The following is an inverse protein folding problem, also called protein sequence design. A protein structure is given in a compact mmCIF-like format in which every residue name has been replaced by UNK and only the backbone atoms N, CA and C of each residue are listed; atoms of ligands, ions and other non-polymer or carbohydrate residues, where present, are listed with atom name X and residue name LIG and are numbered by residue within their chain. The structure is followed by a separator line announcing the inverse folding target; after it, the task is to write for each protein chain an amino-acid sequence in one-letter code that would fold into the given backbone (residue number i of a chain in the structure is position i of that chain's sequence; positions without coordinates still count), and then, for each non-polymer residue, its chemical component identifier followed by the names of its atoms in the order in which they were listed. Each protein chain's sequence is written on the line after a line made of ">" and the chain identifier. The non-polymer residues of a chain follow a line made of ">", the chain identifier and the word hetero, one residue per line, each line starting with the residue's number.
data_IF_420932588489
#
_entry.id   IF_420932588489
#
_cell.length_a   1.000
_cell.length_b   1.000
_cell.length_c   1.000
_cell.angle_alpha   90.00
_cell.angle_beta   90.00
_cell.angle_gamma   90.00
#
_symmetry.space_group_name_H-M   'P 1'
#
loop_
_entity.id
_entity.type
_entity.pdbx_description
1 polymer ?
#
# COMPACT_ATOMS: atom_id res chain seq x y z
N UNK A 1 9.70 10.94 -17.99
CA UNK A 1 9.81 9.85 -16.78
C UNK A 1 9.68 10.90 -15.45
N UNK A 2 10.86 11.65 -14.86
CA UNK A 2 11.39 11.92 -14.18
C UNK A 2 9.81 13.09 -13.16
N UNK A 3 9.47 13.41 -13.81
CA UNK A 3 8.32 14.43 -13.62
C UNK A 3 6.98 14.06 -12.98
N UNK A 4 6.94 12.74 -13.72
CA UNK A 4 5.76 11.33 -13.52
C UNK A 4 6.04 10.82 -12.52
N UNK A 5 7.05 10.42 -11.68
CA UNK A 5 7.41 9.88 -11.01
C UNK A 5 7.66 11.08 -10.06
N UNK A 6 7.78 11.96 -10.01
CA UNK A 6 7.91 12.67 -8.52
C UNK A 6 6.60 13.16 -8.63
N UNK A 7 5.75 13.33 -9.51
CA UNK A 7 3.76 13.67 -8.79
C UNK A 7 2.91 12.16 -8.25
N UNK A 8 3.72 11.09 -9.15
CA UNK A 8 3.80 9.91 -7.82
C UNK A 8 3.94 9.35 -6.73
N UNK A 9 5.49 10.26 -6.44
CA UNK A 9 5.72 10.21 -5.37
C UNK A 9 5.30 11.04 -4.51
N UNK A 10 4.99 12.48 -4.73
CA UNK A 10 3.97 13.62 -3.96
C UNK A 10 2.55 13.15 -3.82
N UNK A 11 1.99 12.21 -4.84
CA UNK A 11 0.48 12.20 -4.64
C UNK A 11 0.60 11.06 -3.60
N UNK A 12 1.80 9.70 -3.57
CA UNK A 12 1.28 9.14 -2.36
C UNK A 12 2.11 9.64 -0.94
N UNK A 13 2.79 10.39 -1.04
CA UNK A 13 2.95 11.09 0.42
C UNK A 13 1.81 12.02 0.75
N UNK A 14 1.36 12.50 -0.45
CA UNK A 14 0.03 13.65 0.32
C UNK A 14 -0.91 12.76 0.54
N UNK A 15 -1.72 11.76 -0.19
CA UNK A 15 -2.39 11.19 0.29
C UNK A 15 -2.57 10.48 1.52
N UNK A 16 -1.86 10.00 1.97
CA UNK A 16 -1.57 9.21 3.20
C UNK A 16 -1.58 10.15 4.26
N UNK A 17 -1.04 11.55 4.28
CA UNK A 17 -1.72 11.96 5.41
C UNK A 17 -2.66 12.83 4.78
N UNK A 18 -2.97 13.15 3.88
CA UNK A 18 -4.22 13.92 3.19
C UNK A 18 -5.79 13.47 4.08
N UNK A 19 -5.34 12.01 4.20
CA UNK A 19 -6.43 11.13 4.78
C UNK A 19 -6.96 11.16 5.97
N UNK A 20 -5.84 11.89 6.81
CA UNK A 20 -6.09 12.39 8.01
C UNK A 20 -6.95 13.69 8.36
N UNK A 21 -7.90 14.81 7.27
CA UNK A 21 -8.67 15.79 7.69
C UNK A 21 -10.34 14.54 7.69
N UNK A 22 -10.50 14.03 6.93
CA UNK A 22 -11.71 13.27 6.61
C UNK A 22 -11.96 12.62 7.95
N UNK A 23 -10.62 12.07 8.19
CA UNK A 23 -10.45 10.88 9.53
C UNK A 23 -10.88 12.21 11.01
N UNK A 24 -10.34 12.79 10.94
CA UNK A 24 -10.34 14.12 11.99
C UNK A 24 -11.78 14.70 11.95
N UNK A 25 -12.39 14.90 10.69
CA UNK A 25 -13.29 16.01 10.95
C UNK A 25 -14.95 15.40 10.44
N UNK A 26 -14.67 14.29 10.00
CA UNK A 26 -16.24 13.62 9.31
C UNK A 26 -16.13 11.86 10.13
N UNK A 27 -15.21 11.92 11.07
CA UNK A 27 -14.55 10.00 11.56
C UNK A 27 -14.93 9.27 10.13
N UNK A 28 -14.13 9.74 9.06
CA UNK A 28 -14.51 8.88 8.14
C UNK A 28 -12.74 8.37 7.35
N UNK A 29 -12.06 8.07 7.68
CA UNK A 29 -10.76 7.54 7.28
C UNK A 29 -10.69 7.52 5.77
N UNK A 30 -9.85 8.37 5.40
CA UNK A 30 -9.65 8.69 3.80
C UNK A 30 -8.50 7.60 3.28
N UNK A 31 -7.82 7.12 3.97
CA UNK A 31 -7.08 6.07 3.98
C UNK A 31 -7.27 4.57 4.90
N UNK A 32 -6.82 3.38 4.89
CA UNK A 32 -6.76 2.49 5.85
C UNK A 32 -5.58 2.63 6.71
N UNK A 33 -4.69 3.54 6.59
CA UNK A 33 -3.73 4.08 7.46
C UNK A 33 -4.20 4.65 8.58
N UNK A 34 -5.39 6.02 8.41
CA UNK A 34 -5.79 6.79 9.28
C UNK A 34 -6.94 6.28 10.11
N UNK A 35 -7.32 5.03 10.14
CA UNK A 35 -8.23 4.29 11.27
C UNK A 35 -8.06 4.80 12.40
N UNK A 36 -6.45 4.49 13.09
CA UNK A 36 -5.76 5.05 14.42
C UNK A 36 -6.03 6.54 14.68
N UNK A 37 -6.07 7.60 13.38
CA UNK A 37 -6.24 8.67 13.76
C UNK A 37 -7.42 8.99 14.22
N UNK A 38 -8.28 8.47 13.44
CA UNK A 38 -10.24 8.77 13.76
C UNK A 38 -10.27 8.58 15.37
N UNK A 39 -9.70 7.62 16.25
CA UNK A 39 -9.77 7.54 17.73
C UNK A 39 -9.69 8.45 18.67
N UNK A 40 -8.67 9.33 18.55
CA UNK A 40 -8.26 10.77 18.82
C UNK A 40 -8.35 11.53 18.41
N UNK A 41 -8.25 11.73 16.82
CA UNK A 41 -8.38 12.93 16.09
C UNK A 41 -10.01 13.25 16.20
N UNK A 42 -10.68 12.48 15.84
CA UNK A 42 -12.30 12.82 15.86
C UNK A 42 -12.51 13.38 16.93
N UNK A 43 -12.12 13.05 17.98
CA UNK A 43 -12.65 13.07 19.65
C UNK A 43 -12.43 14.87 20.25
N UNK A 44 -10.92 14.91 19.35
CA UNK A 44 -10.56 16.62 19.59
C UNK A 44 -11.58 17.29 18.90
N UNK A 45 -12.08 16.68 17.41
CA UNK A 45 -12.55 17.50 16.62
C UNK A 45 -14.15 18.12 17.25
N UNK A 46 -14.89 17.06 17.66
CA UNK A 46 -15.82 17.08 18.61
C UNK A 46 -15.25 18.00 19.49
N UNK A 47 -14.56 17.90 20.61
CA UNK A 47 -14.43 19.50 21.38
C UNK A 47 -14.24 20.49 21.12
N UNK A 48 -14.43 21.04 19.86
CA UNK A 48 -14.11 22.06 18.97
C UNK A 48 -12.47 22.61 19.20
N UNK A 49 -12.14 21.33 18.99
CA UNK A 49 -10.48 21.46 18.65
C UNK A 49 -10.12 20.88 17.56
N UNK A 50 -10.52 20.93 16.18
CA UNK A 50 -10.47 20.31 15.08
C UNK A 50 -9.03 20.47 14.29
N UNK A 51 -8.76 22.26 14.75
CA UNK A 51 -7.86 22.91 13.88
C UNK A 51 -6.63 22.24 14.32
N UNK A 52 -6.14 22.09 15.81
CA UNK A 52 -5.38 21.34 16.27
C UNK A 52 -5.01 20.06 16.31
N UNK A 53 -6.14 19.29 15.75
CA UNK A 53 -5.81 18.04 15.99
C UNK A 53 -5.35 17.73 14.20
N UNK A 54 -6.18 18.83 13.62
CA UNK A 54 -5.00 18.69 12.08
C UNK A 54 -3.82 19.45 12.05
N UNK A 55 -3.51 20.11 12.86
CA UNK A 55 -2.42 20.67 13.04
C UNK A 55 -1.42 19.86 13.28
N UNK A 56 -0.96 19.02 14.53
CA UNK A 56 -0.71 18.18 15.48
C UNK A 56 -0.81 16.74 14.01
N UNK A 57 -1.39 16.66 13.50
CA UNK A 57 -1.60 15.17 12.28
C UNK A 57 -0.73 15.71 11.30
N UNK A 58 -0.73 16.81 10.83
CA UNK A 58 0.46 17.11 9.56
C UNK A 58 1.56 17.48 10.00
N UNK A 59 1.91 18.23 11.49
CA UNK A 59 3.15 18.53 11.95
C UNK A 59 3.72 17.00 12.08
N UNK A 60 3.16 16.25 12.85
CA UNK A 60 3.61 14.59 12.88
C UNK A 60 4.08 13.65 11.61
N UNK A 61 2.54 13.95 10.74
CA UNK A 61 3.43 12.84 9.54
C UNK A 61 4.24 13.89 8.93
N UNK A 62 4.83 14.99 9.02
CA UNK A 62 6.17 15.90 8.56
C UNK A 62 7.18 14.85 8.71
N UNK A 63 7.41 15.17 9.93
CA UNK A 63 8.57 14.55 10.78
C UNK A 63 8.40 13.00 10.62
N UNK A 64 7.80 12.49 10.73
CA UNK A 64 7.72 11.08 10.23
C UNK A 64 7.89 10.33 8.79
N UNK A 65 7.12 11.26 8.11
CA UNK A 65 8.08 11.04 6.45
C UNK A 65 9.66 11.72 6.31
N UNK A 66 9.66 12.63 7.03
CA UNK A 66 11.48 13.22 6.39
C UNK A 66 12.13 12.12 6.86
N UNK A 67 11.91 11.36 8.30
CA UNK A 67 12.90 10.02 8.63
C UNK A 67 12.67 9.27 8.12
N UNK A 68 11.42 8.77 7.55
CA UNK A 68 11.00 7.52 6.60
C UNK A 68 11.72 7.70 4.95
N UNK A 69 11.80 8.71 4.30
CA UNK A 69 12.40 9.27 3.24
C UNK A 69 14.13 9.44 3.50
N UNK A 70 14.53 9.46 4.51
CA UNK A 70 16.05 9.89 5.16
C UNK A 70 16.44 8.33 5.26
N UNK A 71 14.93 7.38 5.72
CA UNK A 71 15.28 5.86 5.98
C UNK A 71 15.85 5.45 4.11
N UNK A 72 14.76 5.66 3.41
CA UNK A 72 14.80 5.77 2.37
C UNK A 72 16.48 6.06 1.42
N UNK A 73 16.42 7.05 1.73
CA UNK A 73 18.00 7.47 0.92
C UNK A 73 18.68 6.25 1.22
N UNK A 74 19.49 6.13 3.13
CA UNK A 74 20.20 5.99 2.89
C UNK A 74 20.58 4.02 2.90
N UNK A 75 18.61 3.46 3.24
CA UNK A 75 19.35 1.81 2.90
C UNK A 75 19.42 1.72 1.73
N UNK A 76 18.34 2.24 0.95
CA UNK A 76 18.23 1.70 -0.97
C UNK A 76 19.41 1.46 -1.21
N UNK A 77 21.07 2.30 -0.71
CA UNK A 77 22.16 2.14 -1.68
C UNK A 77 22.67 0.68 -1.08
N UNK A 78 22.54 0.50 0.10
CA UNK A 78 22.30 -0.90 1.13
C UNK A 78 21.83 -1.88 0.50
N UNK A 79 20.68 -2.38 0.16
CA UNK A 79 19.90 -3.05 -0.36
C UNK A 79 20.25 -3.38 -1.58
N UNK A 80 20.26 -2.15 -2.21
CA UNK A 80 20.53 -2.43 -3.90
C UNK A 80 21.86 -3.51 -4.61
N UNK A 81 22.93 -2.85 -2.83
CA UNK A 81 24.26 -4.02 -3.28
C UNK A 81 24.29 -5.61 -2.93
N UNK A 82 23.13 -5.96 -2.26
CA UNK A 82 22.81 -6.91 -2.18
C UNK A 82 21.74 -7.48 -3.52
N UNK A 83 20.90 -6.86 -3.92
CA UNK A 83 20.59 -7.24 -5.09
C UNK A 83 21.11 -7.32 -6.41
N UNK A 84 22.59 -7.27 -6.36
CA UNK A 84 23.27 -7.68 -7.16
C UNK A 84 23.68 -9.24 -7.51
N UNK A 85 23.81 -9.54 -6.22
CA UNK A 85 24.55 -10.95 -5.68
C UNK A 85 23.17 -11.82 -6.26
N UNK A 86 21.92 -11.60 -7.06
CA UNK A 86 20.86 -12.20 -7.12
C UNK A 86 21.12 -12.85 -8.39
N UNK A 87 20.87 -13.92 -9.03
CA UNK A 87 20.99 -15.13 -10.19
C UNK A 87 19.62 -15.35 -10.43
N UNK A 88 18.98 -15.67 -11.09
CA UNK A 88 18.04 -16.38 -11.96
C UNK A 88 17.15 -16.59 -10.97
N UNK A 89 17.42 -18.13 -10.66
CA UNK A 89 16.78 -18.91 -9.11
C UNK A 89 16.76 -17.94 -7.60
N UNK A 90 17.28 -16.88 -7.57
CA UNK A 90 17.03 -16.33 -6.70
C UNK A 90 15.78 -15.44 -6.92
N UNK A 91 15.79 -14.55 -8.15
CA UNK A 91 14.65 -13.68 -8.37
C UNK A 91 13.78 -14.40 -8.85
N UNK A 92 13.87 -15.54 -9.24
CA UNK A 92 12.28 -16.33 -9.15
C UNK A 92 11.71 -16.60 -7.73
N UNK A 93 12.37 -17.05 -6.84
CA UNK A 93 11.73 -17.27 -5.65
C UNK A 93 11.22 -16.12 -4.97
N UNK A 94 12.11 -14.62 -5.41
CA UNK A 94 11.88 -13.15 -4.80
C UNK A 94 10.57 -13.48 -5.10
N UNK A 95 10.26 -13.18 -6.87
CA UNK A 95 8.74 -13.06 -6.89
C UNK A 95 8.09 -13.72 -6.59
N UNK A 96 8.04 -14.93 -6.21
CA UNK A 96 7.00 -16.05 -5.52
C UNK A 96 7.29 -15.64 -4.29
N UNK A 97 7.79 -15.05 -3.50
CA UNK A 97 7.81 -14.36 -1.85
C UNK A 97 7.12 -13.16 -2.14
N UNK A 98 7.37 -12.20 -2.93
CA UNK A 98 6.31 -10.98 -2.84
C UNK A 98 5.30 -11.62 -2.74
N UNK A 99 4.60 -12.42 -4.35
CA UNK A 99 3.27 -12.85 -4.54
C UNK A 99 2.80 -13.28 -3.09
N UNK A 100 3.49 -14.78 -2.34
CA UNK A 100 3.03 -15.23 -0.82
C UNK A 100 2.78 -14.31 0.15
N UNK A 101 3.69 -13.54 0.38
CA UNK A 101 3.49 -12.30 1.55
C UNK A 101 2.38 -11.55 1.36
N UNK A 102 2.37 -11.15 0.27
CA UNK A 102 1.14 -9.70 0.32
C UNK A 102 0.00 -10.94 0.34
N UNK A 103 -0.11 -11.87 -0.49
CA UNK A 103 -1.22 -12.74 0.38
C UNK A 103 -1.38 -13.18 0.92
N UNK A 104 -0.43 -13.32 1.95
CA UNK A 104 -0.87 -13.76 3.11
C UNK A 104 -1.28 -12.87 4.46
N UNK A 105 -0.51 -11.76 3.90
CA UNK A 105 -0.72 -10.50 4.81
C UNK A 105 -2.27 -9.69 4.81
N UNK A 106 -2.51 -9.30 3.55
CA UNK A 106 -3.54 -8.36 3.25
C UNK A 106 -4.56 -8.91 2.94
N UNK A 107 -5.00 -10.43 3.21
CA UNK A 107 -6.55 -11.04 3.26
C UNK A 107 -6.96 -11.61 3.98
N UNK A 108 -8.15 -11.88 4.56
CA UNK A 108 -8.83 -12.31 5.52
C UNK A 108 -8.66 -13.36 5.53
N UNK A 109 -8.06 -13.96 4.54
CA UNK A 109 -8.14 -15.76 4.54
C UNK A 109 -6.89 -15.28 3.79
N UNK A 110 -5.98 -16.41 4.03
CA UNK A 110 -4.89 -16.85 3.71
C UNK A 110 -4.91 -17.38 1.99
N UNK A 111 -5.53 -18.24 1.95
CA UNK A 111 -5.99 -19.33 0.63
C UNK A 111 -6.76 -18.49 -0.27
N UNK A 112 -7.42 -17.61 0.38
CA UNK A 112 -8.12 -16.72 -0.48
C UNK A 112 -7.12 -15.52 -1.25
N UNK A 113 -6.32 -14.92 -0.68
CA UNK A 113 -4.95 -13.68 -0.90
C UNK A 113 -3.92 -14.80 -1.68
N UNK A 114 -3.14 -15.95 -1.43
CA UNK A 114 -2.82 -16.84 -2.52
C UNK A 114 -3.50 -17.14 -3.19
N UNK A 115 -4.56 -17.46 -3.61
CA UNK A 115 -5.67 -17.72 -4.88
C UNK A 115 -5.46 -16.90 -5.74
N UNK A 116 -5.84 -15.31 -5.06
CA UNK A 116 -5.37 -14.09 -5.65
C UNK A 116 -4.40 -13.43 -6.39
N UNK A 117 -3.34 -14.01 -5.37
CA UNK A 117 -1.85 -13.44 -6.56
C UNK A 117 -1.70 -14.71 -7.37
N UNK A 118 -2.80 -16.39 -7.65
CA UNK A 118 -2.62 -17.02 -8.08
C UNK A 118 -3.27 -16.56 -9.85
N UNK A 119 -4.64 -16.15 -10.14
CA UNK A 119 -5.33 -15.62 -10.65
C UNK A 119 -4.08 -14.37 -11.40
N UNK A 120 -3.63 -13.53 -10.56
CA UNK A 120 -2.61 -12.25 -10.70
C UNK A 120 -1.70 -12.80 -11.79
N UNK A 121 -1.28 -13.97 -11.61
CA UNK A 121 0.01 -14.72 -12.15
C UNK A 121 -0.64 -15.56 -13.29
N UNK A 122 -1.26 -15.94 -13.52
CA UNK A 122 -2.38 -16.37 -14.58
C UNK A 122 -2.77 -15.32 -15.47
N UNK A 123 -2.87 -14.35 -15.07
CA UNK A 123 -3.45 -12.98 -15.95
C UNK A 123 -2.38 -12.53 -16.46
N UNK A 124 -0.87 -12.62 -15.74
CA UNK A 124 -0.04 -12.51 -16.37
C UNK A 124 0.37 -13.17 -17.40
N UNK A 125 0.23 -14.37 -18.05
CA UNK A 125 0.58 -15.50 -19.11
C UNK A 125 -0.49 -14.93 -20.12
N UNK A 126 -1.42 -13.86 -19.94
CA UNK A 126 -2.09 -14.26 -21.29
C UNK A 126 -1.84 -13.42 -22.26
N UNK A 127 -1.32 -14.01 -23.41
CA UNK A 127 -0.88 -13.38 -24.18
C UNK A 127 0.19 -14.15 -25.11
N UNK A 128 0.93 -13.32 -26.46
CA UNK A 128 2.45 -14.26 -26.62
C UNK A 128 2.95 -14.41 -25.35
N UNK A 129 3.71 -15.38 -25.06
CA UNK A 129 5.15 -15.44 -24.46
C UNK A 129 5.88 -15.43 -25.51
N UNK A 130 6.74 -14.26 -24.42
CA UNK A 130 7.96 -13.32 -25.21
C UNK A 130 9.59 -14.98 -25.69
N UNK A 131 9.70 -15.72 -25.28
CA UNK A 131 10.68 -16.65 -25.93
C UNK A 131 10.50 -17.70 -26.88
N UNK A 132 9.24 -18.39 -26.08
CA UNK A 132 8.58 -19.10 -27.17
C UNK A 132 7.50 -18.68 -28.65
N UNK A 133 6.93 -17.56 -28.55
CA UNK A 133 6.48 -16.96 -29.42
C UNK A 133 4.84 -18.36 -29.24
N UNK A 134 4.40 -19.12 -28.40
CA UNK A 134 3.27 -19.52 -27.93
C UNK A 134 2.07 -18.06 -27.57
N UNK A 135 1.34 -18.88 -28.33
CA UNK A 135 -0.17 -17.91 -27.79
C UNK A 135 -0.81 -18.60 -26.96
N UNK A 136 -0.80 -17.98 -25.56
CA UNK A 136 -1.41 -18.26 -23.83
C UNK A 136 -2.77 -17.47 -24.06
N UNK A 137 -3.98 -18.50 -23.72
CA UNK A 137 -5.18 -17.94 -23.62
C UNK A 137 -5.73 -16.55 -23.96
N UNK A 138 -5.49 -16.59 -25.05
CA UNK A 138 -5.61 -15.08 -26.09
C UNK A 138 -7.39 -15.44 -26.86
N UNK A 139 -8.79 -14.94 -26.00
CA UNK A 139 -9.54 -15.36 -26.36
C UNK A 139 -10.53 -13.89 -27.33
N UNK A 140 -9.91 -13.02 -27.30
CA UNK A 140 -9.89 -11.90 -27.98
C UNK A 140 -8.92 -10.83 -28.49
N UNK A 141 -9.46 -10.26 -29.75
CA UNK A 141 -8.04 -9.86 -30.49
C UNK A 141 -7.59 -8.71 -29.53
N UNK A 142 -8.24 -7.86 -28.42
CA UNK A 142 -7.88 -6.64 -27.48
C UNK A 142 -6.57 -7.50 -26.39
N UNK A 143 -6.82 -8.93 -26.41
CA UNK A 143 -5.79 -9.27 -25.65
C UNK A 143 -4.80 -9.94 -26.12
N UNK A 144 -4.90 -9.79 -27.14
CA UNK A 144 -3.70 -10.57 -28.08
C UNK A 144 -2.23 -10.29 -27.81
N UNK A 145 -2.32 -8.60 -27.27
CA UNK A 145 -0.98 -8.70 -26.65
C UNK A 145 -0.35 -8.40 -25.55
N UNK A 146 -1.53 -9.56 -24.77
CA UNK A 146 -1.49 -9.61 -23.04
C UNK A 146 -2.08 -8.56 -22.73
N UNK A 147 -2.70 -8.56 -20.79
CA UNK A 147 -2.90 -7.53 -20.66
C UNK A 147 -1.68 -6.52 -19.97
N UNK A 148 -2.17 -5.57 -20.51
CA UNK A 148 -1.23 -4.52 -19.84
C UNK A 148 -1.00 -4.15 -18.23
N UNK A 149 -0.48 -3.78 -17.51
CA UNK A 149 -0.32 -3.69 -16.43
C UNK A 149 -1.26 -2.31 -15.95
N UNK A 150 -0.84 -1.21 -16.78
CA UNK A 150 -2.03 -0.40 -16.41
C UNK A 150 -3.30 0.04 -16.31
N UNK A 151 -4.27 -0.22 -17.26
CA UNK A 151 -5.56 -0.46 -17.31
C UNK A 151 -5.69 -1.89 -16.34
N UNK A 152 -4.93 -2.63 -16.31
CA UNK A 152 -5.58 -3.53 -14.97
C UNK A 152 -5.58 -3.39 -13.87
N UNK A 153 -4.14 -2.10 -13.67
CA UNK A 153 -4.18 -1.89 -11.75
C UNK A 153 -5.09 -0.64 -12.19
N UNK A 154 -5.81 -0.08 -12.97
CA UNK A 154 -6.31 1.19 -12.84
C UNK A 154 -7.97 -0.10 -12.49
N UNK A 155 -8.67 -0.62 -13.12
CA UNK A 155 -9.30 -1.68 -13.57
C UNK A 155 -9.60 -2.24 -11.53
N UNK A 156 -8.49 -2.59 -11.31
CA UNK A 156 -8.54 -3.68 -10.18
C UNK A 156 -8.66 -2.60 -8.94
N UNK A 157 -8.09 -1.70 -9.01
CA UNK A 157 -8.25 -0.45 -7.43
C UNK A 157 -9.30 0.56 -7.67
N UNK A 158 -9.50 0.63 -8.95
CA UNK A 158 -10.53 2.14 -9.11
C UNK A 158 -11.74 2.05 -9.31
N UNK A 159 -12.17 1.15 -10.14
CA UNK A 159 -13.45 0.20 -10.61
C UNK A 159 -14.10 -0.46 -9.59
N UNK A 160 -14.28 -0.87 -8.42
CA UNK A 160 -14.64 -1.32 -7.04
C UNK A 160 -15.03 0.02 -6.49
N UNK A 161 -14.26 0.30 -6.31
CA UNK A 161 -14.27 1.37 -5.59
C UNK A 161 -15.36 2.47 -6.00
N UNK A 162 -15.20 2.68 -7.51
CA UNK A 162 -16.02 3.76 -8.03
C UNK A 162 -17.63 2.99 -7.94
N UNK A 163 -17.60 1.61 -8.26
CA UNK A 163 -19.15 0.98 -7.62
C UNK A 163 -19.31 0.87 -6.87
N UNK A 164 -18.81 1.12 -5.17
CA UNK A 164 -19.08 0.79 -4.70
C UNK A 164 -19.97 2.66 -3.95
N UNK A 165 -19.05 3.34 -4.57
CA UNK A 165 -19.68 4.87 -4.88
C UNK A 165 -21.08 4.75 -5.18
N UNK A 166 -21.14 4.62 -6.14
CA UNK A 166 -22.15 4.74 -6.74
C UNK A 166 -23.35 4.18 -6.30
N UNK A 167 -22.85 2.28 -5.44
CA UNK A 167 -24.17 1.67 -4.49
C UNK A 167 -24.76 2.59 -3.31
N UNK A 168 -23.87 3.42 -3.01
CA UNK A 168 -24.26 4.06 -2.15
C UNK A 168 -24.49 4.87 -1.97
N UNK A 169 -25.62 5.48 -3.43
CA UNK A 169 -26.30 6.28 -3.67
C UNK A 169 -25.96 7.97 -3.16
N UNK A 170 -26.83 8.87 -3.30
CA UNK A 170 -27.14 10.42 -3.07
C UNK A 170 -27.10 10.19 -1.26
N UNK A 171 -26.71 9.52 -0.43
CA UNK A 171 -26.75 9.81 0.85
C UNK A 171 -25.76 10.62 1.18
N UNK A 172 -26.68 12.12 1.44
CA UNK A 172 -26.13 13.25 1.80
C UNK A 172 -25.69 12.99 3.37
N UNK A 173 -24.43 12.75 3.89
CA UNK A 173 -23.20 12.96 5.06
C UNK A 173 -23.76 14.46 5.11
N UNK A 174 -24.90 14.72 6.09
CA UNK A 174 -25.32 15.72 7.01
C UNK A 174 -24.51 15.75 8.29
N UNK A 175 -22.84 15.88 7.24
CA UNK A 175 -21.54 15.70 8.88
C UNK A 175 -21.69 17.51 8.13
N UNK A 176 -22.57 18.00 9.93
CA UNK A 176 -22.00 18.99 10.21
C UNK A 176 -20.03 19.25 10.63
N UNK A 177 -20.29 20.13 9.75
CA UNK A 177 -18.68 20.56 9.55
C UNK A 177 -18.50 21.47 11.42
N UNK A 178 -18.06 20.38 11.98
CA UNK A 178 -17.31 21.04 13.24
C UNK A 178 -16.72 22.46 13.03
N UNK A 179 -17.03 23.46 13.80
CA UNK A 179 -16.52 24.79 13.27
C UNK A 179 -15.10 24.73 13.91
N UNK A 180 -14.01 24.91 13.22
CA UNK A 180 -12.48 25.04 13.43
C UNK A 180 -12.50 26.19 14.15
N UNK A 181 -12.47 26.41 15.28
CA UNK A 181 -12.11 27.31 16.17
C UNK A 181 -10.18 27.49 15.51
N UNK A 182 -9.93 28.97 15.70
CA UNK A 182 -7.90 29.20 14.67
C UNK A 182 -7.25 28.83 16.47
N UNK A 183 -6.67 27.65 15.98
CA UNK A 183 -5.20 27.32 16.93
C UNK A 183 -3.52 27.68 16.12
N UNK A 184 -3.22 28.19 17.41
CA UNK A 184 -1.81 28.51 16.58
C UNK A 184 -0.73 27.62 16.27
N UNK A 185 -0.28 27.83 15.18
CA UNK A 185 0.53 26.68 14.42
C UNK A 185 1.49 26.63 15.27
N UNK A 186 2.41 27.35 15.90
CA UNK A 186 3.30 27.46 16.86
C UNK A 186 2.86 26.91 18.41
N UNK A 187 1.89 26.73 18.82
CA UNK A 187 1.49 25.79 19.94
C UNK A 187 1.63 24.18 19.36
N UNK A 188 1.01 24.39 18.46
CA UNK A 188 0.88 22.98 18.28
C UNK A 188 2.60 21.94 17.65
N UNK A 189 2.91 23.04 17.44
CA UNK A 189 4.50 23.25 16.57
C UNK A 189 5.14 22.32 17.87
N UNK A 190 4.88 23.03 19.24
CA UNK A 190 5.63 22.48 20.15
C UNK A 190 5.30 21.85 21.46
N UNK A 191 4.26 21.38 20.92
CA UNK A 191 3.25 20.26 21.32
C UNK A 191 3.75 18.26 20.91
N UNK A 192 3.76 18.92 19.69
CA UNK A 192 4.65 17.81 18.69
C UNK A 192 5.89 17.19 19.48
N UNK A 193 6.81 18.37 19.50
CA UNK A 193 8.15 18.25 19.77
C UNK A 193 8.50 18.12 21.21
N UNK A 194 6.94 18.39 22.24
CA UNK A 194 6.78 17.86 23.69
C UNK A 194 6.71 16.81 23.94
N UNK A 195 5.81 16.08 22.97
CA UNK A 195 5.37 14.63 22.58
C UNK A 195 5.99 13.81 21.90
N UNK A 196 7.47 14.02 22.32
CA UNK A 196 8.45 13.78 21.18
C UNK A 196 8.36 11.57 21.63
N UNK A 197 8.22 11.70 23.00
CA UNK A 197 8.06 9.50 23.13
C UNK A 197 6.76 8.94 21.91
N UNK A 198 5.94 9.96 21.99
CA UNK A 198 4.81 9.44 21.44
C UNK A 198 5.16 9.62 19.96
N UNK A 199 5.73 10.70 19.01
CA UNK A 199 6.61 11.14 17.99
C UNK A 199 7.73 9.99 17.83
N UNK A 200 8.44 9.15 18.54
CA UNK A 200 9.58 8.59 18.25
C UNK A 200 9.06 6.89 18.29
N UNK A 201 8.10 6.47 18.94
CA UNK A 201 7.63 5.31 18.42
C UNK A 201 6.43 5.51 17.43
N UNK A 202 6.08 5.99 17.11
CA UNK A 202 5.11 5.94 15.95
C UNK A 202 6.23 6.21 14.81
N UNK A 203 6.89 6.97 14.67
CA UNK A 203 8.12 7.13 13.70
C UNK A 203 8.55 5.96 13.46
N UNK A 204 9.28 5.43 14.48
CA UNK A 204 10.14 4.04 14.66
C UNK A 204 8.99 2.99 13.81
N UNK A 205 8.03 2.73 15.00
CA UNK A 205 6.92 1.74 14.49
C UNK A 205 6.87 1.83 13.20
N UNK A 206 5.90 2.39 12.00
CA UNK A 206 5.79 3.00 10.78
C UNK A 206 7.49 2.96 10.23
N UNK A 207 8.35 3.32 10.28
CA UNK A 207 9.76 2.87 9.34
C UNK A 207 9.88 1.56 9.73
N UNK A 208 9.85 0.86 10.39
CA UNK A 208 10.07 -0.92 10.93
C UNK A 208 8.90 -1.27 9.87
N UNK A 209 8.21 -1.13 10.26
CA UNK A 209 6.65 -1.57 9.74
C UNK A 209 6.29 -1.57 8.00
N UNK A 210 7.32 -0.30 7.08
CA UNK A 210 6.91 0.03 6.00
C UNK A 210 8.35 -0.70 5.38
N UNK A 211 9.50 -1.26 6.00
CA UNK A 211 10.62 -2.16 5.76
C UNK A 211 9.86 -3.69 5.10
N UNK A 212 8.56 -4.43 5.93
CA UNK A 212 8.27 -5.58 5.94
C UNK A 212 7.54 -5.60 4.84
N UNK A 213 7.83 -5.90 3.52
CA UNK A 213 7.04 -6.58 2.66
C UNK A 213 5.44 -7.03 2.95
N UNK A 214 4.26 -6.19 2.08
CA UNK A 214 3.02 -6.53 2.78
C UNK A 214 2.17 -6.00 4.04
N UNK A 215 3.07 -5.40 4.57
CA UNK A 215 2.24 -4.60 6.20
C UNK A 215 2.58 -3.68 5.89
N UNK A 216 1.05 -3.15 5.33
CA UNK A 216 0.33 -1.70 5.16
C UNK A 216 0.34 -0.87 6.10
N UNK A 217 0.20 0.61 6.36
CA UNK A 217 -0.07 1.67 7.21
C UNK A 217 -1.27 1.19 8.07
N UNK A 218 -2.23 0.66 7.71
CA UNK A 218 -3.18 0.18 8.78
C UNK A 218 -2.41 -0.18 9.81
N UNK A 219 -1.68 -1.12 9.89
CA UNK A 219 -1.28 -1.83 10.73
C UNK A 219 -0.01 -1.28 11.64
N UNK A 220 0.38 -0.40 10.70
CA UNK A 220 1.47 1.11 11.55
C UNK A 220 1.10 1.87 12.69
N UNK A 221 0.48 2.06 12.10
CA UNK A 221 -0.89 3.23 12.67
C UNK A 221 -1.36 2.51 14.11
N UNK A 222 -2.37 1.28 13.99
CA UNK A 222 -2.63 0.95 15.03
C UNK A 222 -1.71 0.35 16.13
N UNK A 223 -0.75 -0.18 15.56
CA UNK A 223 0.75 -0.80 16.29
C UNK A 223 1.28 0.78 17.41
N UNK A 224 1.81 1.75 16.26
CA UNK A 224 2.33 3.11 17.36
C UNK A 224 1.18 3.71 18.03
N UNK A 225 -0.22 3.60 17.65
CA UNK A 225 -0.60 4.37 18.82
C UNK A 225 -0.94 2.83 20.44
N UNK A 226 -1.29 1.68 19.72
CA UNK A 226 -1.40 0.80 21.00
C UNK A 226 0.01 0.59 21.86
N UNK A 227 0.79 0.73 20.98
CA UNK A 227 2.27 1.18 22.11
C UNK A 227 2.62 2.29 22.26
N UNK A 228 2.42 3.87 22.07
CA UNK A 228 1.99 4.93 22.80
C UNK A 228 1.15 4.77 23.58
N UNK A 229 -0.06 4.16 23.61
CA UNK A 229 -1.04 3.96 24.66
C UNK A 229 -0.51 3.73 25.77
N UNK A 230 0.33 2.02 25.54
CA UNK A 230 0.90 1.04 26.90
C UNK A 230 2.21 1.98 27.44
N UNK A 231 3.09 2.83 26.38
CA UNK A 231 3.99 2.93 26.67
C UNK A 231 3.84 4.27 27.89
N UNK A 232 2.67 5.53 27.60
CA UNK A 232 2.32 6.72 28.27
C UNK A 232 2.29 6.38 29.33
N UNK A 233 2.43 7.56 30.59
CA UNK A 233 1.97 7.98 31.69
C UNK A 233 0.31 8.24 32.03
N UNK A 234 -0.35 8.73 31.04
CA UNK A 234 -1.59 9.23 30.74
C UNK A 234 -2.66 8.67 29.65
N UNK A 235 -2.05 6.93 29.79
CA UNK A 235 -2.80 5.72 29.27
C UNK A 235 -4.15 5.97 28.74
N UNK A 236 -5.05 7.04 30.01
CA UNK A 236 -6.29 6.69 30.36
C UNK A 236 -7.10 7.56 29.54
N UNK A 237 -6.55 8.83 28.98
CA UNK A 237 -6.52 10.06 28.14
C UNK A 237 -6.92 9.02 26.47
N UNK A 238 -6.12 8.33 26.73
CA UNK A 238 -6.30 8.05 24.93
C UNK A 238 -7.65 7.61 24.73
N UNK A 239 -8.34 7.55 23.45
CA UNK A 239 -9.61 7.36 22.66
C UNK A 239 -10.45 8.89 23.25
N UNK A 240 -10.16 9.64 24.34
CA UNK A 240 -11.01 11.11 24.60
C UNK A 240 -10.41 12.11 24.05
N UNK A 241 -9.60 11.96 22.87
CA UNK A 241 -8.83 13.19 22.00
C UNK A 241 -7.50 13.71 22.54
N UNK A 242 -6.78 12.35 23.01
CA UNK A 242 -5.50 12.79 23.59
C UNK A 242 -4.52 13.06 22.40
N UNK A 243 -3.32 14.16 22.54
CA UNK A 243 -2.60 14.02 21.41
C UNK A 243 -1.88 13.35 21.23
N UNK A 244 -1.26 12.80 21.84
CA UNK A 244 -0.38 11.89 21.89
C UNK A 244 -0.78 10.61 20.83
N UNK A 245 -2.01 10.32 21.15
CA UNK A 245 -2.81 9.27 19.94
C UNK A 245 -2.94 9.50 18.33
N UNK A 246 -2.61 10.77 18.20
CA UNK A 246 -3.27 11.73 16.83
C UNK A 246 -1.48 11.71 16.49
N UNK A 247 -0.21 11.81 17.67
CA UNK A 247 0.94 11.65 16.56
C UNK A 247 1.22 10.76 16.78
N UNK A 248 1.45 9.50 17.49
CA UNK A 248 1.89 8.22 16.95
C UNK A 248 1.63 7.47 15.88
N UNK A 249 0.01 8.01 15.46
CA UNK A 249 -0.54 7.30 14.37
C UNK A 249 -0.16 7.77 13.30
N UNK A 250 -0.05 9.05 13.09
CA UNK A 250 -0.06 10.31 11.80
C UNK A 250 1.67 10.02 11.72
N UNK A 251 2.80 10.13 12.66
CA UNK A 251 4.30 10.04 12.41
C UNK A 251 3.94 8.80 11.74
N UNK A 252 3.43 7.58 12.35
CA UNK A 252 3.38 5.88 11.83
C UNK A 252 3.43 6.26 10.89
N UNK A 253 2.40 6.32 10.26
CA UNK A 253 1.44 6.48 8.99
C UNK A 253 2.54 7.38 7.91
N UNK A 254 3.32 8.35 7.98
CA UNK A 254 4.09 8.62 6.91
C UNK A 254 5.55 8.29 7.08
N UNK A 255 5.54 8.00 8.27
CA UNK A 255 7.35 7.06 8.19
C UNK A 255 7.23 6.02 7.46
N UNK A 256 6.04 5.48 7.57
CA UNK A 256 5.90 3.98 6.57
C UNK A 256 5.97 4.42 5.23
N UNK A 257 5.56 5.61 4.58
CA UNK A 257 5.73 5.51 3.16
C UNK A 257 7.31 5.42 2.49
N UNK A 258 8.45 6.07 3.04
CA UNK A 258 9.62 6.51 2.67
C UNK A 258 10.12 4.59 2.74
N UNK A 259 10.23 4.28 3.27
CA UNK A 259 10.64 2.59 3.89
C UNK A 259 9.88 1.54 2.74
N UNK A 260 8.43 1.45 3.15
CA UNK A 260 8.08 1.00 1.96
C UNK A 260 8.28 0.76 0.47
N UNK A 261 9.35 1.51 0.06
CA UNK A 261 9.64 1.81 -1.11
C UNK A 261 11.09 1.41 -1.16
N UNK A 262 11.52 1.07 0.07
CA UNK A 262 13.03 0.42 -0.22
C UNK A 262 13.22 -0.80 -0.63
N UNK A 263 11.83 -2.21 -0.15
CA UNK A 263 12.53 -3.39 -1.13
C UNK A 263 11.77 -3.16 -2.25
N UNK A 264 10.77 -2.18 -2.20
CA UNK A 264 9.89 -1.91 -4.05
C UNK A 264 11.11 -1.22 -4.79
N UNK A 265 11.86 -0.43 -4.38
CA UNK A 265 12.72 0.14 -5.63
C UNK A 265 14.07 -0.83 -5.93
N UNK A 266 14.35 -1.56 -4.52
CA UNK A 266 15.98 -2.70 -4.49
C UNK A 266 15.50 -4.08 -4.90
N UNK A 267 14.18 -4.53 -4.74
CA UNK A 267 14.17 -5.86 -4.89
C UNK A 267 12.55 -6.17 -5.75
N UNK A 268 11.96 -5.31 -6.26
CA UNK A 268 10.69 -5.47 -7.14
C UNK A 268 9.83 -5.88 -6.32
N UNK A 269 9.40 -5.83 -4.72
CA UNK A 269 8.76 -6.31 -3.82
C UNK A 269 7.95 -5.30 -3.01
N UNK A 270 6.81 -4.58 -3.47
CA UNK A 270 6.40 -3.42 -2.40
C UNK A 270 5.86 -3.82 -0.97
N UNK A 271 6.21 -2.56 -0.24
CA UNK A 271 5.75 -2.81 1.34
C UNK A 271 5.00 -2.27 1.17
N UNK A 272 4.02 -1.74 0.64
CA UNK A 272 2.37 -1.92 0.97
C UNK A 272 1.54 -1.88 -0.18
N UNK A 273 0.49 -2.05 -0.45
CA UNK A 273 -0.63 -2.19 -1.65
C UNK A 273 -0.71 -1.05 -2.02
N UNK A 274 -0.45 0.51 -1.74
CA UNK A 274 0.16 1.29 -2.09
C UNK A 274 1.29 1.60 -2.91
N UNK A 275 2.29 0.92 -2.44
CA UNK A 275 3.44 0.81 -3.09
C UNK A 275 3.37 0.38 -4.58
N UNK A 276 2.93 -0.96 -4.35
CA UNK A 276 2.09 -1.81 -5.59
C UNK A 276 2.05 -1.10 -6.89
N UNK A 277 0.86 -0.18 -6.70
CA UNK A 277 0.33 1.29 -7.51
C UNK A 277 1.92 1.79 -8.15
N UNK A 278 2.89 2.37 -7.06
CA UNK A 278 3.50 3.26 -7.83
C UNK A 278 5.06 2.24 -8.56
N UNK A 279 5.25 0.98 -7.94
CA UNK A 279 5.70 -0.29 -9.31
C UNK A 279 5.01 -0.14 -10.58
N UNK A 280 3.63 -0.17 -10.07
CA UNK A 280 3.01 -0.15 -11.91
C UNK A 280 3.26 1.06 -12.81
N UNK A 281 3.35 1.93 -11.95
CA UNK A 281 3.81 3.73 -11.99
C UNK A 281 5.20 3.67 -12.98
N UNK A 282 6.07 3.21 -12.30
CA UNK A 282 7.79 2.66 -12.71
C UNK A 282 7.36 1.82 -14.10
N UNK A 283 7.05 1.02 -13.79
CA UNK A 283 6.66 0.07 -15.12
C UNK A 283 6.29 0.91 -16.77
N UNK A 284 5.27 1.73 -16.22
CA UNK A 284 4.72 2.59 -17.68
C UNK A 284 5.85 3.26 -18.08
N UNK A 285 6.88 3.91 -17.24
CA UNK A 285 7.77 4.50 -17.89
C UNK A 285 9.14 3.41 -18.12
N UNK A 286 9.10 2.43 -18.91
CA UNK A 286 9.31 1.34 -18.74
C UNK A 286 11.09 1.13 -17.74
N UNK A 287 10.91 1.45 -16.40
CA UNK A 287 11.87 1.41 -15.80
C UNK A 287 11.13 0.42 -14.52
N UNK A 288 12.19 -0.71 -14.80
CA UNK A 288 12.11 -2.07 -13.53
C UNK A 288 12.95 -1.66 -12.63
N UNK A 289 12.78 -2.02 -10.79
CA UNK A 289 13.05 -1.82 -10.48
C UNK A 289 13.72 -2.93 -9.80
N UNK A 290 15.11 -2.28 -9.01
CA UNK A 290 16.37 -3.73 -9.16
C UNK A 290 17.47 -3.11 -8.67
N UNK A 291 18.43 -3.39 -9.66
CA UNK A 291 20.04 -2.83 -9.82
C UNK A 291 19.44 -2.06 -10.81
N UNK A 292 18.92 -2.04 -12.35
CA UNK A 292 18.84 -1.33 -13.08
C UNK A 292 18.58 -0.34 -13.07
N UNK A 293 17.30 -0.03 -12.02
CA UNK A 293 17.26 1.27 -11.42
C UNK A 293 18.15 2.25 -11.34
N UNK A 294 19.05 1.91 -10.48
CA UNK A 294 20.34 3.12 -10.00
C UNK A 294 21.21 2.37 -11.00
N UNK A 295 21.49 1.34 -11.82
CA UNK A 295 22.90 1.44 -12.45
C UNK A 295 22.35 2.32 -14.38
N UNK A 296 21.17 2.14 -14.53
CA UNK A 296 21.04 2.90 -16.00
C UNK A 296 20.49 4.10 -15.69
N UNK A 297 19.51 4.24 -14.54
CA UNK A 297 18.25 5.21 -14.42
C UNK A 297 18.26 6.03 -12.72
N UNK A 298 20.01 6.38 -12.56
CA UNK A 298 20.39 6.92 -11.39
C UNK A 298 19.83 8.58 -11.29
N UNK A 299 19.76 8.82 -12.68
CA UNK A 299 19.17 10.29 -12.10
C UNK A 299 17.88 10.36 -12.11
N UNK A 300 16.94 9.49 -12.65
CA UNK A 300 15.67 9.38 -11.93
C UNK A 300 15.33 9.01 -10.95
N UNK A 301 15.99 8.07 -10.85
CA UNK A 301 15.66 6.91 -8.98
C UNK A 301 15.94 8.31 -7.97
N UNK A 302 17.51 8.53 -8.27
CA UNK A 302 17.95 9.97 -7.21
C UNK A 302 16.85 11.18 -6.89
N UNK A 303 16.43 11.88 -8.37
CA UNK A 303 15.30 12.61 -8.44
C UNK A 303 13.62 12.50 -7.94
N UNK A 304 13.61 11.24 -8.40
CA UNK A 304 12.26 10.57 -7.64
C UNK A 304 12.42 10.81 -6.11
N UNK A 305 13.75 10.24 -5.68
CA UNK A 305 13.54 10.07 -3.64
C UNK A 305 13.81 11.17 -3.32
N UNK A 306 14.20 12.17 -3.57
CA UNK A 306 14.95 13.34 -2.79
C UNK A 306 13.89 14.44 -3.39
N UNK A 307 12.78 14.00 -4.35
CA UNK A 307 11.71 14.47 -4.51
C UNK A 307 10.65 14.27 -3.45
N UNK A 308 10.65 13.13 -2.83
CA UNK A 308 9.80 13.08 -1.67
C UNK A 308 10.01 13.49 -0.50
N UNK A 309 11.72 13.95 -0.55
CA UNK A 309 11.92 14.55 0.76
C UNK A 309 11.33 16.35 0.64
N UNK A 310 11.60 16.96 -0.69
CA UNK A 310 10.82 17.75 -0.77
C UNK A 310 9.23 18.02 -0.53
N UNK A 311 9.32 17.05 -1.15
CA UNK A 311 7.44 16.46 -1.14
C UNK A 311 6.62 16.75 0.46
N UNK A 312 7.55 15.75 1.22
CA UNK A 312 7.31 15.87 3.03
C UNK A 312 6.78 17.39 3.34
N UNK A 313 7.66 18.32 3.14
CA UNK A 313 8.38 19.63 3.54
C UNK A 313 6.53 20.26 2.95
N UNK A 314 6.90 20.51 2.10
CA UNK A 314 5.27 21.10 0.90
C UNK A 314 4.22 20.28 1.47
N UNK A 315 4.31 18.92 1.28
CA UNK A 315 3.05 18.22 2.27
C UNK A 315 2.58 19.21 3.30
N UNK A 316 3.25 19.29 4.04
CA UNK A 316 3.19 19.96 5.64
C UNK A 316 2.48 21.46 5.23
N UNK A 317 3.45 22.27 4.09
CA UNK A 317 2.89 23.58 4.52
C UNK A 317 1.15 23.67 3.87
N UNK A 318 1.18 22.59 2.86
CA UNK A 318 -0.26 22.66 1.94
C UNK A 318 -1.21 21.98 2.95
N UNK A 319 -0.74 21.50 3.44
CA UNK A 319 -1.31 20.71 4.61
C UNK A 319 -2.04 21.53 5.38
N UNK A 320 -1.65 22.10 5.88
CA UNK A 320 -1.34 22.78 7.07
C UNK A 320 -2.63 24.10 6.44
N UNK A 321 -2.25 24.66 5.37
CA UNK A 321 -2.69 25.94 4.69
C UNK A 321 -4.43 25.70 4.22
N UNK A 322 -4.39 24.59 3.49
CA UNK A 322 -5.61 23.58 2.80
C UNK A 322 -6.53 23.11 4.28
N UNK A 323 -6.01 22.76 5.28
CA UNK A 323 -6.65 21.74 5.98
C UNK A 323 -8.34 22.22 6.34
N UNK A 324 -8.63 23.26 6.15
CA UNK A 324 -9.43 24.15 6.21
C UNK A 324 -10.18 23.88 5.36
N UNK A 325 -10.24 24.24 3.82
CA UNK A 325 -10.72 24.22 2.73
C UNK A 325 -10.75 22.09 2.42
N UNK A 326 -9.86 22.08 2.81
CA UNK A 326 -10.05 20.10 2.41
C UNK A 326 -11.32 19.53 3.05
N UNK A 327 -11.50 20.14 4.81
CA UNK A 327 -12.82 19.99 4.71
C UNK A 327 -14.05 20.01 4.04
N UNK A 328 -14.19 21.05 3.20
CA UNK A 328 -15.40 21.18 2.16
C UNK A 328 -15.51 20.06 0.97
N UNK A 329 -14.12 19.81 0.64
CA UNK A 329 -13.92 18.67 -0.46
C UNK A 329 -14.42 17.08 -0.19
N UNK A 330 -13.68 17.17 1.19
CA UNK A 330 -14.43 15.93 1.87
C UNK A 330 -16.33 15.78 1.71
N UNK A 331 -16.95 16.72 1.57
CA UNK A 331 -18.31 16.64 1.90
C UNK A 331 -19.11 16.70 0.37
N UNK A 332 -18.15 16.51 -0.95
CA UNK A 332 -18.51 16.13 -2.31
C UNK A 332 -18.96 15.07 -2.41
N UNK A 333 -20.56 14.55 -2.82
CA UNK A 333 -21.08 13.67 -2.97
C UNK A 333 -20.27 12.28 -3.60
N UNK A 334 -20.37 11.44 -2.74
CA UNK A 334 -19.70 10.27 -3.63
C UNK A 334 -19.57 9.90 -5.26
N UNK A 335 -21.21 10.09 -5.42
CA UNK A 335 -21.79 9.50 -7.05
C UNK A 335 -20.74 10.64 -7.85
N UNK A 336 -20.55 12.24 -7.58
CA UNK A 336 -20.07 12.83 -8.25
C UNK A 336 -18.32 12.51 -8.32
N UNK A 337 -17.67 12.47 -6.80
CA UNK A 337 -16.33 11.57 -6.90
C UNK A 337 -16.03 10.62 -7.41
N UNK A 338 -17.47 9.25 -7.57
CA UNK A 338 -16.92 8.69 -8.19
C UNK A 338 -17.34 8.66 -9.80
N UNK A 339 -17.91 9.97 -10.37
CA UNK A 339 -17.78 10.14 -11.81
C UNK A 339 -16.40 10.73 -12.37
N UNK A 340 -16.02 11.82 -11.56
CA UNK A 340 -14.71 12.28 -12.21
C UNK A 340 -13.66 10.70 -11.88
N UNK A 341 -13.45 10.01 -10.81
CA UNK A 341 -12.66 8.97 -10.84
C UNK A 341 -12.83 8.15 -12.23
N UNK A 342 -13.62 8.06 -12.59
CA UNK A 342 -14.27 7.02 -13.33
C UNK A 342 -13.44 7.53 -15.09
N UNK A 343 -14.33 8.89 -15.80
CA UNK A 343 -13.83 9.76 -16.24
C UNK A 343 -12.42 9.21 -16.44
N UNK A 344 -11.61 9.66 -15.48
CA UNK A 344 -10.02 9.61 -15.02
C UNK A 344 -9.26 8.53 -15.44
N UNK A 345 -9.77 6.99 -14.69
CA UNK A 345 -9.85 5.85 -14.86
C UNK A 345 -9.38 5.39 -16.30
N UNK A 346 -10.94 6.02 -17.60
CA UNK A 346 -10.97 5.98 -18.90
C UNK A 346 -10.26 6.03 -19.62
N UNK A 347 -10.00 7.36 -19.37
CA UNK A 347 -8.96 8.58 -20.04
C UNK A 347 -7.56 7.94 -19.82
N UNK A 348 -6.83 7.51 -18.68
CA UNK A 348 -5.85 6.84 -17.97
C UNK A 348 -5.74 6.11 -18.93
N UNK A 349 -6.63 4.84 -18.76
CA UNK A 349 -6.22 3.44 -19.66
C UNK A 349 -6.12 3.66 -20.78
N UNK A 350 -6.96 4.52 -21.46
CA UNK A 350 -6.85 4.75 -22.99
C UNK A 350 -5.49 5.11 -23.96
N UNK A 351 -5.05 6.46 -22.61
CA UNK A 351 -3.87 7.18 -23.04
C UNK A 351 -2.58 6.36 -23.16
N UNK A 352 -2.46 5.20 -22.38
CA UNK A 352 -1.24 4.53 -22.50
C UNK A 352 -1.20 3.62 -24.12
N UNK A 353 -1.96 3.09 -24.64
CA UNK A 353 -1.66 2.67 -26.11
C UNK A 353 -2.48 3.28 -27.04
N UNK A 354 -3.22 4.33 -26.96
CA UNK A 354 -4.68 4.80 -27.40
C UNK A 354 -5.97 3.54 -27.90
N UNK A 355 -6.09 2.50 -27.16
CA UNK A 355 -6.65 1.86 -27.18
C UNK A 355 -7.72 1.81 -26.79
N UNK A 356 -9.15 1.02 -27.24
CA UNK A 356 -10.19 0.84 -26.29
C UNK A 356 -9.94 -0.27 -25.97
N UNK A 357 -9.26 -1.29 -26.40
CA UNK A 357 -9.41 -2.36 -26.30
C UNK A 357 -8.67 -2.48 -24.28
N UNK A 358 -7.71 -2.09 -24.45
CA UNK A 358 -7.18 -1.61 -23.05
C UNK A 358 -8.79 -0.85 -21.86
N UNK A 359 -9.11 -0.09 -22.33
CA UNK A 359 -10.95 0.56 -21.31
C UNK A 359 -11.23 -0.58 -21.46
N UNK A 360 -11.92 -1.32 -22.36
CA UNK A 360 -12.71 -2.76 -22.50
C UNK A 360 -11.99 -3.89 -20.72
N UNK A 361 -11.10 -3.99 -20.90
CA UNK A 361 -9.92 -4.88 -20.33
C UNK A 361 -10.01 -4.56 -19.08
N UNK A 362 -9.39 -2.90 -18.85
CA UNK A 362 -9.77 -2.15 -17.41
C UNK A 362 -10.95 -2.49 -16.75
N UNK A 363 -12.03 -2.16 -17.41
CA UNK A 363 -13.50 -2.11 -16.75
C UNK A 363 -13.97 -3.85 -16.55
N UNK A 364 -13.54 -4.79 -17.51
CA UNK A 364 -13.80 -6.21 -17.16
C UNK A 364 -13.35 -6.61 -15.90
N UNK A 365 -12.03 -6.37 -15.70
CA UNK A 365 -11.27 -6.66 -14.29
C UNK A 365 -11.54 -5.59 -13.17
N UNK A 366 -11.68 -4.86 -13.64
CA UNK A 366 -12.31 -4.16 -12.65
C UNK A 366 -13.90 -4.41 -11.83
N UNK A 367 -14.91 -4.24 -12.71
CA UNK A 367 -15.87 -5.45 -12.30
C UNK A 367 -15.84 -6.75 -11.61
N UNK A 368 -14.90 -7.10 -12.17
CA UNK A 368 -15.07 -9.00 -11.60
C UNK A 368 -13.97 -9.07 -10.37
N UNK A 369 -13.11 -7.95 -10.17
CA UNK A 369 -12.37 -7.22 -9.08
C UNK A 369 -13.52 -7.00 -8.00
N UNK A 370 -14.79 -6.34 -8.15
CA UNK A 370 -15.61 -5.68 -7.15
C UNK A 370 -16.64 -6.91 -7.11
N UNK A 371 -17.04 -7.91 -7.66
CA UNK A 371 -17.78 -9.31 -6.90
C UNK A 371 -16.28 -10.28 -6.55
N UNK A 372 -15.12 -10.02 -6.87
CA UNK A 372 -14.30 -11.19 -5.91
C UNK A 372 -13.91 -10.55 -4.77
N UNK A 373 -14.17 -9.28 -4.35
CA UNK A 373 -13.47 -8.47 -2.99
C UNK A 373 -14.86 -9.40 -2.13
N UNK A 374 -16.55 -9.67 -2.68
CA UNK A 374 -17.41 -9.84 -2.12
C UNK A 374 -17.23 -11.20 -1.40
N UNK A 375 -16.41 -12.07 -2.18
CA UNK A 375 -16.17 -13.56 -1.74
C UNK A 375 -14.72 -13.10 -1.04
N UNK A 376 -14.22 -11.81 -0.57
CA UNK A 376 -13.13 -12.17 0.55
C UNK A 376 -11.89 -12.54 -0.24
N UNK A 377 -11.54 -11.84 -1.54
CA UNK A 377 -10.79 -11.62 -1.92
C UNK A 377 -9.81 -10.23 -1.98
N UNK A 378 -8.67 -10.41 -2.44
CA UNK A 378 -8.02 -8.74 -2.28
C UNK A 378 -7.61 -8.42 -3.55
N UNK A 379 -7.36 -7.40 -4.24
CA UNK A 379 -7.19 -6.86 -5.49
C UNK A 379 -5.41 -6.59 -5.28
N UNK A 380 -4.67 -6.64 -4.19
CA UNK A 380 -3.58 -6.52 -3.97
C UNK A 380 -2.36 -7.79 -4.29
N UNK A 381 -2.77 -8.46 -3.41
CA UNK A 381 -1.81 -9.91 -3.72
C UNK A 381 -2.51 -10.39 -5.44
N UNK A 382 -3.86 -9.97 -6.45
CA UNK A 382 -3.50 -10.63 -7.50
C UNK A 382 -2.99 -9.25 -8.42
N UNK A 383 -3.13 -7.93 -8.24
CA UNK A 383 -1.98 -7.25 -8.66
C UNK A 383 -0.52 -7.39 -8.87
N UNK A 384 -0.17 -7.92 -7.53
CA UNK A 384 1.08 -8.47 -7.41
C UNK A 384 1.28 -9.30 -8.17
N UNK A 385 0.70 -10.62 -8.38
CA UNK A 385 1.44 -11.55 -9.35
C UNK A 385 0.67 -10.93 -10.77
N UNK A 386 0.06 -10.44 -10.74
CA UNK A 386 0.07 -9.26 -12.72
C UNK A 386 1.62 -8.91 -12.73
N UNK A 387 1.81 -8.04 -12.25
CA UNK A 387 3.38 -7.39 -11.97
C UNK A 387 4.38 -8.45 -11.78
N UNK A 388 5.12 -9.20 -11.02
CA UNK A 388 5.40 -10.38 -11.13
C UNK A 388 5.40 -11.14 -11.48
N UNK A 389 4.55 -11.67 -12.01
CA UNK A 389 4.38 -13.20 -13.07
C UNK A 389 5.21 -13.28 -13.97
N UNK A 390 5.84 -12.07 -15.27
CA UNK A 390 6.23 -12.34 -16.02
C UNK A 390 8.24 -11.83 -15.49
N UNK A 391 7.88 -11.32 -14.63
CA UNK A 391 9.40 -11.85 -13.46
C UNK A 391 9.80 -12.67 -13.31
N UNK A 392 9.30 -13.50 -12.59
CA UNK A 392 8.90 -14.38 -12.07
C UNK A 392 9.19 -16.04 -13.12
N UNK A 393 8.13 -16.27 -14.48
CA UNK A 393 8.48 -16.71 -15.66
C UNK A 393 9.73 -16.52 -16.19
N UNK A 394 10.54 -15.25 -16.45
CA UNK A 394 11.06 -14.93 -17.64
C UNK A 394 13.10 -15.72 -16.70
N UNK A 395 12.84 -15.46 -15.43
CA UNK A 395 13.32 -15.97 -14.44
C UNK A 395 13.78 -17.55 -14.02
N UNK A 396 12.28 -17.88 -14.24
CA UNK A 396 11.96 -19.49 -14.09
C UNK A 396 12.64 -20.18 -15.59
N UNK A 397 12.15 -19.91 -16.92
CA UNK A 397 12.91 -20.01 -18.38
C UNK A 397 14.48 -19.65 -18.44
N UNK A 398 15.24 -18.68 -17.97
CA UNK A 398 16.03 -18.45 -18.17
C UNK A 398 16.75 -19.47 -16.70
N UNK A 399 16.14 -19.57 -15.45
CA UNK A 399 17.01 -20.36 -14.64
C UNK A 399 17.13 -22.07 -14.84
N UNK A 400 16.09 -22.36 -15.72
CA UNK A 400 15.52 -23.49 -16.43
C UNK A 400 16.68 -23.85 -17.28
N UNK A 401 17.29 -22.80 -18.48
CA UNK A 401 18.03 -22.98 -19.67
C UNK A 401 19.45 -23.59 -19.00
N UNK A 402 19.74 -22.42 -18.00
CA UNK A 402 21.14 -22.86 -17.31
C UNK A 402 21.21 -24.21 -16.84
N UNK A 403 20.57 -25.00 -15.52
CA UNK A 403 19.99 -25.26 -15.43
C UNK A 403 20.30 -26.59 -16.14
N UNK A 404 19.74 -26.76 -16.99
CA UNK A 404 19.46 -28.21 -18.21
C UNK A 404 20.77 -27.67 -18.62
N UNK A 405 21.82 -27.11 -18.98
CA UNK A 405 23.38 -26.74 -19.66
C UNK A 405 23.96 -27.32 -18.64
N UNK A 406 24.00 -26.89 -16.76
CA UNK A 406 24.92 -27.17 -15.77
C UNK A 406 24.82 -28.53 -14.88
N UNK A 407 23.28 -28.81 -14.80
CA UNK A 407 22.66 -29.58 -13.47
C UNK A 407 21.44 -29.67 -13.74
N UNK A 408 20.81 -30.30 -12.82
CA UNK A 408 18.88 -30.30 -12.57
C UNK A 408 18.76 -29.28 -12.19
N UNK A 409 17.18 -29.08 -12.78
CA UNK A 409 16.11 -28.11 -12.86
C UNK A 409 16.09 -28.26 -11.02
N UNK A 410 15.66 -29.28 -10.24
CA UNK A 410 15.70 -29.27 -8.91
C UNK A 410 16.97 -28.94 -7.98
N UNK A 411 18.22 -29.65 -8.21
CA UNK A 411 19.25 -28.55 -7.84
C UNK A 411 19.18 -27.38 -7.90
N UNK A 412 18.97 -26.70 -9.36
CA UNK A 412 19.28 -25.22 -9.42
C UNK A 412 18.15 -24.49 -8.81
N UNK A 413 17.10 -24.60 -8.53
CA UNK A 413 16.32 -23.64 -7.78
C UNK A 413 16.26 -24.40 -6.44
N UNK A 414 16.34 -25.54 -6.00
CA UNK A 414 16.46 -25.72 -4.88
C UNK A 414 17.63 -26.20 -4.04
N UNK A 415 19.08 -25.77 -4.09
CA UNK A 415 19.92 -25.52 -3.32
C UNK A 415 20.50 -24.46 -3.90
N UNK A 416 21.58 -23.92 -2.64
CA UNK A 416 22.18 -22.68 -2.49
C UNK A 416 21.86 -22.30 -1.49
N UNK A 417 22.38 -21.64 -0.21
CA UNK A 417 21.99 -20.84 0.95
C UNK A 417 21.13 -19.98 0.57
N UNK A 418 21.07 -18.89 -0.48
CA UNK A 418 20.10 -17.77 -0.57
C UNK A 418 18.70 -18.23 -0.96
N UNK A 419 18.75 -19.42 -1.82
CA UNK A 419 17.00 -20.04 -2.54
C UNK A 419 16.29 -20.75 -1.22
N UNK A 420 17.62 -21.61 -0.48
CA UNK A 420 17.01 -22.18 0.78
C UNK A 420 16.47 -21.06 1.69
N UNK A 421 17.08 -19.96 1.40
CA UNK A 421 16.30 -18.96 3.05
C UNK A 421 15.56 -18.31 2.06
N UNK A 422 15.11 -18.37 1.10
CA UNK A 422 14.45 -17.20 0.34
C UNK A 422 13.27 -18.09 0.28
N UNK A 423 12.90 -19.48 0.01
CA UNK A 423 12.32 -20.97 0.52
C UNK A 423 11.73 -21.19 2.25
N UNK A 424 12.51 -20.78 2.54
CA UNK A 424 12.20 -21.08 4.22
C UNK A 424 11.20 -19.84 4.80
N UNK A 425 11.74 -18.73 3.80
CA UNK A 425 10.76 -17.24 4.07
C UNK A 425 9.61 -17.43 3.67
N UNK A 426 8.98 -18.31 2.41
CA UNK A 426 7.71 -18.55 2.28
C UNK A 426 7.11 -19.45 2.74
N UNK A 427 7.62 -20.15 2.87
CA UNK A 427 7.00 -21.45 3.53
C UNK A 427 6.55 -20.96 5.35
N UNK A 428 7.70 -20.36 6.24
CA UNK A 428 7.69 -19.96 7.03
C UNK A 428 6.34 -18.13 7.19
N UNK A 429 6.01 -17.78 6.30
CA UNK A 429 5.41 -16.79 5.96
C UNK A 429 3.66 -17.32 5.75
N UNK A 430 3.70 -18.56 4.39
CA UNK A 430 2.50 -19.10 4.46
C UNK A 430 2.41 -20.22 5.80
N UNK A 431 2.94 -21.01 6.49
CA UNK A 431 2.78 -21.74 7.66
C UNK A 431 2.31 -21.07 8.86
N UNK A 432 3.04 -19.66 9.49
CA UNK A 432 2.91 -18.14 10.45
C UNK A 432 1.44 -17.86 10.04
N UNK A 433 0.81 -17.13 8.74
CA UNK A 433 -0.47 -17.07 8.62
C UNK A 433 -1.17 -17.64 8.50
N UNK A 434 -0.92 -19.26 8.37
CA UNK A 434 -1.93 -19.86 8.61
C UNK A 434 -2.25 -20.22 9.71
N UNK A 435 -1.62 -20.45 10.76
CA UNK A 435 -1.39 -20.82 12.49
C UNK A 435 -2.38 -19.69 12.58
N UNK A 436 -2.03 -18.70 12.63
CA UNK A 436 -2.32 -17.37 13.00
C UNK A 436 -4.17 -17.49 12.63
N UNK A 437 -4.34 -17.52 11.70
CA UNK A 437 -5.63 -17.82 10.94
C UNK A 437 -6.43 -19.10 11.63
N UNK A 438 -6.10 -20.36 11.25
CA UNK A 438 -6.63 -21.38 12.48
C UNK A 438 -7.04 -21.04 13.81
N UNK A 439 -5.72 -20.25 14.67
CA UNK A 439 -5.77 -19.77 16.06
C UNK A 439 -6.98 -18.90 16.03
N UNK A 440 -7.45 -17.98 14.88
CA UNK A 440 -8.11 -16.67 14.93
C UNK A 440 -9.86 -17.28 14.98
N UNK A 441 -9.92 -18.31 14.04
CA UNK A 441 -11.08 -18.88 14.03
C UNK A 441 -11.23 -19.71 15.46
N UNK A 442 -10.64 -20.67 15.85
CA UNK A 442 -10.47 -21.62 17.38
C UNK A 442 -11.06 -20.55 17.97
N UNK A 443 -10.68 -19.36 18.33
CA UNK A 443 -11.39 -18.53 19.62
C UNK A 443 -12.89 -17.63 19.27
N UNK A 444 -13.04 -17.03 18.05
CA UNK A 444 -14.31 -16.93 17.31
C UNK A 444 -15.26 -18.01 17.48
N UNK A 445 -14.97 -19.28 17.47
CA UNK A 445 -16.03 -20.71 17.91
C UNK A 445 -15.99 -20.54 19.36
N UNK A 446 -15.14 -20.62 19.97
CA UNK A 446 -15.26 -20.33 21.83
C UNK A 446 -16.53 -19.33 22.08
N UNK A 447 -15.75 -18.23 21.62
CA UNK A 447 -16.68 -16.85 21.94
C UNK A 447 -18.30 -16.81 21.39
N UNK A 448 -18.41 -17.36 20.49
CA UNK A 448 -20.19 -17.94 20.04
C UNK A 448 -20.23 -18.89 20.65
N UNK A 449 -19.93 -20.05 21.25
CA UNK A 449 -20.08 -21.16 22.28
C UNK A 449 -20.64 -20.60 23.51
N UNK A 450 -20.13 -19.89 24.40
CA UNK A 450 -19.85 -18.98 25.41
C UNK A 450 -21.06 -17.96 25.31
N UNK A 451 -21.47 -17.49 23.92
CA UNK A 451 -22.41 -16.46 24.29
C UNK A 451 -23.86 -17.30 23.90
N UNK A 452 -23.72 -18.87 23.39
CA UNK A 452 -25.00 -19.32 22.85
C UNK A 452 -25.53 -20.16 24.16
N UNK A 453 -24.47 -20.81 25.13
CA UNK A 453 -24.69 -20.89 26.56
C UNK A 453 -25.54 -20.07 27.38
N UNK A 454 -24.44 -18.94 27.27
CA UNK A 454 -25.23 -17.60 28.43
C UNK A 454 -26.57 -17.17 28.02
N UNK A 455 -27.17 -17.68 26.49
CA UNK A 455 -28.34 -17.34 25.98
C UNK A 455 -29.56 -18.51 25.99
N UNK A 456 -29.06 -19.68 27.03
CA UNK A 456 -29.82 -20.73 27.19
C UNK A 456 -30.07 -20.95 28.60
N UNK A 457 -29.20 -19.99 29.55
CA UNK A 457 -29.68 -20.02 31.21
C UNK A 457 -30.46 -18.52 31.13
#
# INVERSE_FOLDING_TARGET
>A
PAQGLILLGAAYTSTVAGGAVSAILLKIPGAPANIATTLDGHSMAQQGHGARALQLSFLASAVGGVFGVLLLIFLTPVLAQWALAFGPSHLFWLAILGVTVIGSLDSSSVVKGLLSGCIGLWLATIGFDDIMGAQRFIFHSSVSGGINVIPALIGLFAIPQVIAMFAKGRRQLDAEVLKVERHPISEAFREVFRRSRALSIGTLTGSIIGLIPGVGGQIAGLVAYDQSRKMSPERDKFGTGHSEGVIAAESANNAMVGPSLVPLLTLSIPGSPTAAVLLGGLLIHGIFPGSDLFDNYPDVAWTFINSMLVGQILMCIFGLYVAGLAAKVAQVPNAVMGAVVLGLAVFGSYSVQHSMGDVYVMAALGTGMFFLERFGFSAAPLVLGLILGPIAEANFIQGSMIANATSSMGAYFLTGTLNLVLIAIVVLSIGYSAWMELRHRRHVTEDDAIRKEGALS
#
